data_IF_109000137594
#
_entry.id   IF_109000137594
#
_cell.length_a   1.000
_cell.length_b   1.000
_cell.length_c   1.000
_cell.angle_alpha   90.00
_cell.angle_beta   90.00
_cell.angle_gamma   90.00
#
_symmetry.space_group_name_H-M   'P 1'
#
loop_
_entity.id
_entity.type
_entity.pdbx_description
1 polymer ?
#
# COMPACT_ATOMS: atom_id res chain seq x y z
N UNK A 1 -17.96 -12.51 27.83
CA UNK A 1 -17.25 -12.92 26.52
C UNK A 1 -16.58 -11.79 25.92
N UNK A 2 -15.50 -12.66 25.73
CA UNK A 2 -13.76 -11.74 25.73
C UNK A 2 -14.10 -11.15 23.97
N UNK A 3 -13.46 -10.15 23.45
CA UNK A 3 -13.89 -9.24 22.37
C UNK A 3 -13.12 -9.85 21.45
N UNK A 4 -13.71 -10.76 21.00
CA UNK A 4 -13.33 -11.61 19.11
C UNK A 4 -12.56 -9.69 18.62
N UNK A 5 -11.88 -9.19 18.71
CA UNK A 5 -11.44 -7.99 17.81
C UNK A 5 -12.56 -8.36 16.15
N UNK A 6 -13.46 -7.29 15.92
CA UNK A 6 -13.97 -7.98 14.18
C UNK A 6 -13.23 -7.66 13.35
N UNK A 7 -12.32 -9.04 13.22
CA UNK A 7 -11.42 -9.15 11.99
C UNK A 7 -12.04 -7.98 10.32
N UNK A 8 -13.35 -8.60 10.50
CA UNK A 8 -14.48 -7.62 9.32
C UNK A 8 -14.15 -6.10 9.40
N UNK A 9 -14.84 -6.00 10.66
CA UNK A 9 -14.98 -4.30 11.00
C UNK A 9 -13.42 -3.62 10.91
N UNK A 10 -12.53 -4.36 11.13
CA UNK A 10 -10.91 -3.81 11.17
C UNK A 10 -10.86 -3.51 9.78
N UNK A 11 -10.66 -4.47 8.55
CA UNK A 11 -10.73 -4.52 7.44
C UNK A 11 -11.04 -3.20 6.52
N UNK A 12 -12.61 -2.75 6.80
CA UNK A 12 -13.43 -2.07 6.31
C UNK A 12 -12.84 -0.78 7.30
N UNK A 13 -12.35 -0.54 8.35
CA UNK A 13 -12.24 0.67 9.18
C UNK A 13 -11.32 1.63 8.16
N UNK A 14 -10.09 0.41 7.89
CA UNK A 14 -9.14 1.29 7.19
C UNK A 14 -9.42 2.40 5.84
N UNK A 15 -8.46 3.19 6.29
CA UNK A 15 -8.82 4.78 5.56
C UNK A 15 -7.30 5.45 5.06
N UNK A 16 -7.69 5.56 3.40
CA UNK A 16 -6.33 6.39 3.28
C UNK A 16 -6.32 7.72 3.95
N UNK A 17 -5.12 7.91 4.48
CA UNK A 17 -4.59 8.77 5.39
C UNK A 17 -3.48 9.81 4.55
N UNK A 18 -3.37 11.07 4.21
CA UNK A 18 -2.68 12.24 3.28
C UNK A 18 -2.09 13.17 4.60
N UNK A 19 -2.67 13.16 5.62
CA UNK A 19 -2.25 14.46 6.32
C UNK A 19 -1.76 13.70 7.56
N UNK A 20 -0.69 13.94 7.66
CA UNK A 20 0.36 13.37 8.89
C UNK A 20 0.91 14.33 10.72
N UNK A 21 1.19 13.83 11.31
CA UNK A 21 1.93 14.22 12.59
C UNK A 21 3.37 14.27 11.63
N UNK A 22 4.15 15.57 12.12
CA UNK A 22 5.25 15.83 12.17
C UNK A 22 6.26 15.01 13.81
N UNK A 23 5.59 13.63 13.20
CA UNK A 23 6.38 12.76 14.31
C UNK A 23 6.59 11.14 14.02
N UNK A 24 8.35 10.80 14.24
CA UNK A 24 9.10 9.76 13.28
C UNK A 24 8.26 8.33 13.81
N UNK A 25 7.97 7.94 12.75
CA UNK A 25 7.77 6.34 13.45
C UNK A 25 9.19 5.49 13.35
N UNK A 26 9.01 4.89 14.34
CA UNK A 26 10.32 4.30 15.51
C UNK A 26 10.60 3.03 14.18
N UNK A 27 11.51 2.38 14.27
CA UNK A 27 12.45 1.56 13.57
C UNK A 27 11.72 0.37 13.59
N UNK A 28 11.64 -0.50 14.73
CA UNK A 28 10.82 -1.65 14.96
C UNK A 28 9.35 -1.62 14.57
N UNK A 29 8.28 -0.83 14.64
CA UNK A 29 7.24 -0.59 13.90
C UNK A 29 7.43 -0.65 12.37
N UNK A 30 8.37 0.04 12.11
CA UNK A 30 8.51 -0.46 10.58
C UNK A 30 8.79 -1.86 10.43
N UNK A 31 10.17 -2.37 11.24
CA UNK A 31 10.19 -3.75 10.40
C UNK A 31 8.94 -4.35 11.09
N UNK A 32 7.91 -4.34 12.23
CA UNK A 32 6.92 -5.21 12.44
C UNK A 32 5.90 -5.07 11.31
N UNK A 33 5.75 -4.14 10.28
CA UNK A 33 4.46 -3.93 9.04
C UNK A 33 5.30 -4.76 8.43
N UNK A 34 7.00 -4.38 7.71
CA UNK A 34 7.30 -5.31 6.71
C UNK A 34 7.50 -6.90 7.01
N UNK A 35 7.66 -7.11 8.13
CA UNK A 35 7.93 -8.59 8.52
C UNK A 35 6.49 -9.64 8.06
N UNK A 36 5.12 -8.33 8.46
CA UNK A 36 3.79 -8.90 8.07
C UNK A 36 3.87 -8.81 6.61
N UNK A 37 4.18 -7.76 6.06
CA UNK A 37 4.09 -7.56 4.74
C UNK A 37 4.50 -9.04 4.03
N UNK A 38 6.15 -9.59 4.13
CA UNK A 38 6.41 -10.62 3.38
C UNK A 38 5.56 -11.88 3.49
N UNK A 39 4.41 -12.02 4.34
CA UNK A 39 3.73 -13.02 4.20
C UNK A 39 2.56 -12.83 3.34
N UNK A 40 2.84 -11.86 2.96
CA UNK A 40 1.68 -11.89 1.62
C UNK A 40 1.58 -12.92 0.24
N UNK A 41 0.57 -13.21 0.05
CA UNK A 41 0.75 -14.09 -1.18
C UNK A 41 1.20 -14.03 -2.34
N UNK A 42 2.19 -14.95 -3.04
CA UNK A 42 2.55 -14.84 -4.55
C UNK A 42 2.60 -16.25 -5.06
N UNK A 43 2.74 -15.66 -6.60
CA UNK A 43 2.66 -17.09 -7.59
C UNK A 43 3.55 -17.70 -7.69
N UNK A 44 3.33 -19.06 -7.37
CA UNK A 44 4.45 -20.31 -7.14
C UNK A 44 5.49 -19.51 -5.47
N UNK A 45 4.83 -18.79 -4.69
CA UNK A 45 5.40 -18.24 -3.52
C UNK A 45 6.86 -17.75 -4.16
N UNK A 46 6.60 -16.89 -5.32
CA UNK A 46 7.96 -16.03 -5.42
C UNK A 46 8.40 -15.24 -4.78
N UNK A 47 7.90 -14.61 -4.26
CA UNK A 47 8.26 -13.33 -2.81
C UNK A 47 8.87 -12.43 -3.77
N UNK A 48 8.21 -11.66 -5.06
CA UNK A 48 9.13 -10.94 -5.44
C UNK A 48 9.00 -9.25 -5.15
N UNK A 49 8.88 -8.86 -3.81
CA UNK A 49 8.95 -7.80 -3.74
C UNK A 49 10.63 -7.44 -2.61
N UNK A 50 10.75 -6.21 -3.11
CA UNK A 50 11.97 -5.47 -2.09
C UNK A 50 11.14 -4.14 -1.67
N UNK A 51 11.55 -4.24 -0.25
CA UNK A 51 10.95 -2.97 -0.16
C UNK A 51 12.01 -1.38 0.68
N UNK A 52 11.66 -1.16 -0.06
CA UNK A 52 12.86 0.48 0.00
C UNK A 52 12.10 1.91 1.21
N UNK A 53 12.57 1.96 2.35
CA UNK A 53 12.57 2.53 3.04
C UNK A 53 13.36 4.23 3.06
N UNK A 54 12.64 5.15 2.56
CA UNK A 54 12.71 6.43 2.42
C UNK A 54 12.20 7.23 3.60
N UNK A 55 13.69 7.78 4.47
CA UNK A 55 13.48 8.68 5.44
C UNK A 55 14.20 9.95 5.38
N UNK A 56 15.04 10.19 4.01
CA UNK A 56 15.65 10.84 3.34
C UNK A 56 14.65 11.91 3.36
N UNK A 57 14.38 13.28 3.39
CA UNK A 57 13.66 14.40 3.49
C UNK A 57 13.98 14.63 1.78
N UNK A 58 14.95 15.07 1.36
CA UNK A 58 15.28 15.60 -0.13
C UNK A 58 14.81 14.88 -0.95
N UNK A 59 15.39 13.52 -0.65
CA UNK A 59 14.93 11.97 -1.89
C UNK A 59 12.84 12.30 -1.99
N UNK A 60 12.37 12.37 -0.38
CA UNK A 60 10.67 12.04 -0.45
C UNK A 60 10.37 13.70 -1.35
N UNK A 61 11.20 14.66 -1.14
CA UNK A 61 10.43 15.79 -1.69
C UNK A 61 10.59 15.72 -3.33
N UNK A 62 11.81 14.77 -3.58
CA UNK A 62 11.96 14.62 -4.96
C UNK A 62 10.91 13.99 -5.46
N UNK A 63 10.56 12.43 -4.79
CA UNK A 63 9.67 12.07 -5.20
C UNK A 63 8.09 12.34 -5.28
N UNK A 64 8.17 13.06 -3.79
CA UNK A 64 6.81 13.68 -3.88
C UNK A 64 5.94 14.80 -4.93
N UNK A 65 7.52 15.13 -5.75
CA UNK A 65 7.11 15.90 -6.96
C UNK A 65 6.97 15.21 -8.33
N UNK A 66 6.67 14.00 -8.29
CA UNK A 66 6.87 13.74 -9.41
C UNK A 66 5.51 13.69 -10.07
N UNK A 67 4.58 13.73 -9.41
CA UNK A 67 2.76 14.25 -9.83
C UNK A 67 2.43 14.79 -8.63
N UNK A 68 1.36 15.09 -8.59
CA UNK A 68 0.58 16.09 -7.97
C UNK A 68 -0.28 15.05 -6.86
N UNK A 69 -0.82 14.24 -7.23
CA UNK A 69 -1.07 13.10 -6.26
C UNK A 69 0.04 12.40 -5.28
N UNK A 70 1.68 12.61 -5.43
CA UNK A 70 2.35 11.97 -4.63
C UNK A 70 2.71 12.70 -3.38
N UNK A 71 1.97 14.20 -3.41
CA UNK A 71 1.88 15.34 -2.49
C UNK A 71 1.93 14.77 -0.83
N UNK A 72 1.40 13.77 -0.71
CA UNK A 72 1.31 13.12 0.86
C UNK A 72 2.73 12.92 1.26
N UNK A 73 3.54 12.61 0.16
CA UNK A 73 4.77 12.15 1.08
C UNK A 73 5.50 13.32 1.78
N UNK A 74 5.43 14.64 0.82
CA UNK A 74 5.62 16.01 1.66
C UNK A 74 6.06 16.24 2.74
N UNK A 75 4.12 15.32 3.37
CA UNK A 75 4.15 15.39 4.92
C UNK A 75 4.29 14.35 5.54
N UNK A 76 4.78 13.08 5.07
CA UNK A 76 4.54 11.73 5.92
C UNK A 76 6.18 11.80 6.45
N UNK A 77 6.27 11.28 7.59
CA UNK A 77 7.82 11.29 8.29
C UNK A 77 8.02 9.83 7.46
N UNK A 78 8.25 9.03 6.63
CA UNK A 78 9.01 8.09 5.88
C UNK A 78 7.58 7.61 4.77
N UNK A 79 8.44 7.45 3.69
CA UNK A 79 7.83 6.06 2.38
C UNK A 79 8.22 5.03 2.43
N UNK A 80 7.43 4.29 1.82
CA UNK A 80 7.87 2.44 1.80
C UNK A 80 7.18 2.86 -0.14
N UNK A 81 8.52 2.01 -0.42
CA UNK A 81 8.76 1.84 -1.84
C UNK A 81 8.58 0.31 -1.79
N UNK A 82 7.44 -0.20 -2.19
CA UNK A 82 7.63 -1.36 -3.04
C UNK A 82 7.88 -2.15 -4.48
N UNK A 83 9.09 -2.36 -4.84
CA UNK A 83 9.61 -2.81 -5.76
C UNK A 83 9.47 -4.41 -6.20
N UNK A 84 9.41 -4.53 -7.72
CA UNK A 84 8.79 -5.73 -7.58
C UNK A 84 10.10 -6.07 -8.64
N UNK A 85 10.63 -7.30 -8.34
CA UNK A 85 11.48 -8.35 -9.44
C UNK A 85 10.61 -8.71 -10.66
N UNK A 86 10.34 -8.34 -11.77
CA UNK A 86 9.61 -8.86 -12.74
C UNK A 86 10.15 -10.18 -13.20
N UNK A 87 11.64 -10.51 -13.35
CA UNK A 87 11.72 -11.99 -13.84
C UNK A 87 11.71 -12.50 -12.83
N UNK A 88 11.88 -12.24 -11.44
CA UNK A 88 11.09 -13.92 -10.45
C UNK A 88 9.98 -13.98 -9.93
N UNK A 89 8.51 -13.01 -10.78
CA UNK A 89 6.97 -13.59 -11.48
C UNK A 89 6.76 -12.46 -12.81
N UNK A 90 7.10 -13.30 -13.97
CA UNK A 90 6.70 -12.51 -14.87
C UNK A 90 5.61 -12.05 -15.46
N UNK A 91 4.34 -13.26 -14.95
CA UNK A 91 3.43 -13.07 -14.97
C UNK A 91 2.60 -12.29 -14.18
N UNK A 92 2.98 -12.13 -12.79
CA UNK A 92 2.52 -11.95 -11.87
C UNK A 92 2.66 -10.97 -10.52
N UNK A 93 3.97 -10.67 -11.27
CA UNK A 93 4.75 -9.33 -10.48
C UNK A 93 3.90 -7.96 -9.63
N UNK A 94 2.93 -7.96 -10.49
CA UNK A 94 2.22 -6.61 -10.03
C UNK A 94 1.44 -6.95 -8.95
N UNK A 95 0.75 -8.15 -9.28
CA UNK A 95 -0.72 -8.77 -8.34
C UNK A 95 -0.13 -8.70 -7.03
N UNK A 96 1.07 -9.32 -7.06
CA UNK A 96 2.17 -10.07 -5.81
C UNK A 96 2.31 -9.33 -5.54
N UNK A 97 3.50 -7.94 -5.61
CA UNK A 97 3.30 -7.03 -4.81
C UNK A 97 2.02 -5.39 -4.44
N UNK A 98 1.26 -5.94 -5.35
CA UNK A 98 0.19 -5.19 -4.65
C UNK A 98 -0.48 -6.23 -3.31
N UNK A 99 -0.64 -7.57 -3.74
CA UNK A 99 -0.86 -7.91 -2.20
C UNK A 99 0.29 -7.78 -1.21
N UNK A 100 1.56 -7.29 -1.17
CA UNK A 100 2.66 -7.18 -0.27
C UNK A 100 1.97 -5.67 0.19
N UNK A 101 1.74 -5.13 -0.67
CA UNK A 101 1.30 -3.42 -0.57
C UNK A 101 -0.21 -3.56 0.52
N UNK A 102 -0.95 -4.22 0.27
CA UNK A 102 -2.23 -4.49 0.86
C UNK A 102 -1.69 -4.72 2.48
N UNK A 103 -0.83 -5.66 2.81
CA UNK A 103 0.03 -6.19 3.62
C UNK A 103 0.43 -5.11 4.65
N UNK A 104 1.35 -4.07 3.93
CA UNK A 104 1.90 -2.98 4.79
C UNK A 104 0.59 -2.26 5.15
N UNK A 105 -0.30 -1.98 4.09
CA UNK A 105 -1.18 -0.88 4.70
C UNK A 105 -2.24 -1.47 5.98
N UNK A 106 -2.56 -2.77 6.10
CA UNK A 106 -3.05 -3.17 6.98
C UNK A 106 -2.26 -3.74 8.17
N UNK A 107 -1.35 -4.05 8.39
CA UNK A 107 -0.02 -3.89 9.18
C UNK A 107 0.04 -2.57 10.16
N UNK A 108 0.50 -1.30 9.16
CA UNK A 108 0.14 -0.12 9.66
C UNK A 108 -0.97 0.35 10.09
N UNK A 109 -2.13 0.31 9.60
CA UNK A 109 -3.33 0.18 10.35
C UNK A 109 -3.55 -0.49 11.74
N UNK A 110 -3.62 -1.65 12.08
CA UNK A 110 -3.11 -2.23 13.23
C UNK A 110 -2.38 -1.84 14.03
N UNK A 111 -1.07 -1.25 13.80
CA UNK A 111 -0.35 -0.49 14.55
C UNK A 111 -0.67 1.18 14.81
N UNK A 112 -2.01 1.39 14.28
CA UNK A 112 -2.64 2.99 14.42
C UNK A 112 -1.72 3.85 13.91
N UNK A 113 -0.55 3.44 12.52
CA UNK A 113 -0.40 4.31 11.74
C UNK A 113 -1.27 3.83 10.65
N UNK A 114 -1.38 5.40 9.41
CA UNK A 114 -2.38 5.69 8.56
C UNK A 114 -1.33 5.50 7.53
N UNK A 115 -1.50 5.38 6.28
CA UNK A 115 -1.03 5.21 4.75
C UNK A 115 -1.93 5.44 3.89
N UNK A 116 -1.44 5.96 2.66
CA UNK A 116 -1.83 6.39 1.36
C UNK A 116 -1.07 5.67 0.00
N UNK A 117 -1.73 4.92 -0.72
CA UNK A 117 -1.02 4.19 -2.02
C UNK A 117 -0.80 5.29 -2.89
N UNK A 118 0.24 5.56 -3.76
CA UNK A 118 0.57 6.23 -4.38
C UNK A 118 1.09 5.62 -5.42
N UNK A 119 0.23 6.21 -6.82
CA UNK A 119 0.49 5.38 -7.92
C UNK A 119 1.99 5.48 -8.70
N UNK A 120 2.70 4.39 -9.03
CA UNK A 120 4.15 4.83 -9.43
C UNK A 120 4.28 4.32 -10.86
N UNK A 121 3.09 3.16 -11.57
CA UNK A 121 3.42 2.84 -12.47
C UNK A 121 3.48 3.46 -14.09
N UNK A 122 3.45 5.21 -13.68
CA UNK A 122 3.30 6.20 -15.02
C UNK A 122 5.27 6.66 -14.79
N UNK A 123 5.73 6.40 -13.64
CA UNK A 123 7.36 7.01 -13.28
C UNK A 123 7.93 6.42 -13.29
N UNK A 124 7.53 5.28 -13.70
CA UNK A 124 8.79 3.67 -13.43
C UNK A 124 10.31 4.36 -13.18
N UNK A 125 10.75 4.98 -14.64
CA UNK A 125 12.15 5.07 -14.80
C UNK A 125 12.48 6.37 -14.27
N UNK A 126 11.86 7.34 -14.14
CA UNK A 126 11.98 8.56 -12.84
C UNK A 126 12.10 7.87 -11.69
N UNK A 127 11.41 6.52 -10.67
CA UNK A 127 11.61 6.58 -9.62
C UNK A 127 12.82 5.36 -9.70
N UNK A 128 13.21 4.86 -10.40
CA UNK A 128 14.32 3.70 -10.48
C UNK A 128 15.59 4.41 -10.32
N UNK A 129 15.50 5.53 -11.21
CA UNK A 129 17.04 6.37 -11.28
C UNK A 129 17.26 7.03 -10.13
N UNK A 130 16.08 7.58 -9.43
CA UNK A 130 15.70 8.26 -8.34
C UNK A 130 16.03 7.73 -6.87
N UNK A 131 15.78 6.23 -7.12
CA UNK A 131 16.48 5.20 -5.95
C UNK A 131 17.40 4.39 -6.01
N UNK A 132 17.95 4.30 -7.61
CA UNK A 132 18.71 3.17 -8.13
C UNK A 132 18.56 2.46 -7.94
N UNK A 133 17.39 1.71 -8.64
CA UNK A 133 17.10 0.43 -8.54
C UNK A 133 17.06 -0.13 -9.67
N UNK A 134 17.99 -1.33 -10.15
CA UNK A 134 17.94 -1.42 -11.52
C UNK A 134 16.90 -2.17 -12.02
N UNK A 135 16.40 -1.95 -13.87
CA UNK A 135 15.65 -2.51 -14.16
C UNK A 135 14.53 -3.37 -13.95
N UNK A 136 15.22 -4.78 -13.61
CA UNK A 136 14.42 -5.46 -13.12
C UNK A 136 13.36 -5.41 -11.92
N UNK A 137 13.47 -4.53 -11.00
CA UNK A 137 12.78 -3.79 -9.91
C UNK A 137 12.02 -2.86 -10.37
N UNK A 138 10.23 -3.42 -10.75
CA UNK A 138 9.44 -2.42 -10.70
C UNK A 138 9.32 -1.70 -10.00
N UNK A 139 9.00 -0.55 -9.53
CA UNK A 139 8.67 0.29 -8.12
C UNK A 139 6.77 0.08 -8.96
N UNK A 140 6.12 -0.89 -7.80
CA UNK A 140 4.29 -0.93 -8.23
C UNK A 140 4.02 0.31 -6.84
N UNK A 141 4.45 0.37 -5.91
CA UNK A 141 3.42 1.45 -5.30
C UNK A 141 4.62 2.14 -4.57
N UNK A 142 4.13 3.50 -3.90
CA UNK A 142 4.88 3.88 -3.06
C UNK A 142 3.51 4.53 -1.76
N UNK A 143 3.94 4.02 -0.90
CA UNK A 143 3.23 3.94 0.34
C UNK A 143 3.59 5.61 1.54
N UNK A 144 3.41 6.39 1.49
CA UNK A 144 3.04 7.60 2.32
C UNK A 144 2.76 6.64 3.21
N UNK A 145 3.83 6.80 4.66
CA UNK A 145 3.58 6.02 6.29
C UNK A 145 3.69 7.30 7.22
N UNK A 146 2.60 7.39 8.43
CA UNK A 146 2.87 8.16 9.39
C UNK A 146 1.67 8.09 10.65
N UNK A 147 1.59 8.79 11.69
CA UNK A 147 1.03 8.97 12.42
C UNK A 147 -0.27 9.98 11.75
N UNK A 148 -1.61 9.58 11.68
CA UNK A 148 -2.47 10.45 10.99
C UNK A 148 -2.33 11.28 12.22
N UNK A 149 -2.67 12.40 10.76
CA UNK A 149 -3.14 13.77 11.72
C UNK A 149 -4.79 14.52 10.78
N UNK A 150 -5.65 13.54 10.12
CA UNK A 150 -6.77 13.33 10.10
C UNK A 150 -7.44 12.25 10.46
N UNK A 151 -9.15 12.01 10.14
CA UNK A 151 -9.75 11.07 10.42
C UNK A 151 -11.06 11.08 9.02
N UNK A 152 -10.63 10.35 7.86
CA UNK A 152 -11.42 10.69 6.99
C UNK A 152 -12.54 9.99 7.36
N UNK A 153 -13.84 10.48 6.71
CA UNK A 153 -15.27 9.93 6.66
C UNK A 153 -15.39 8.55 5.88
N UNK A 154 -15.88 7.61 6.20
CA UNK A 154 -16.17 6.45 4.92
C UNK A 154 -16.87 7.05 3.83
N UNK A 155 -16.01 6.68 2.68
CA UNK A 155 -16.59 7.13 1.16
C UNK A 155 -17.87 5.84 0.86
N UNK A 156 -19.02 6.33 0.19
CA UNK A 156 -19.90 5.67 -0.08
C UNK A 156 -19.06 4.08 -0.91
N UNK A 157 -19.67 2.90 -0.70
CA UNK A 157 -19.34 1.87 -1.89
C UNK A 157 -20.38 1.48 -2.43
N UNK A 158 -20.50 0.89 -3.85
CA UNK A 158 -21.76 0.20 -4.82
C UNK A 158 -22.01 -0.63 -3.66
N UNK A 159 -23.34 -1.11 -3.56
CA UNK A 159 -24.09 -2.46 -2.94
C UNK A 159 -23.82 -3.28 -3.60
N UNK A 160 -24.04 -4.79 -3.35
CA UNK A 160 -23.72 -5.58 -3.50
C UNK A 160 -24.14 -6.15 -4.73
N UNK A 161 -25.18 -5.89 -4.49
CA UNK A 161 -26.82 -6.38 -5.66
C UNK A 161 -25.82 -6.18 -7.03
N UNK A 162 -24.72 -4.62 -7.07
CA UNK A 162 -24.39 -3.83 -8.52
C UNK A 162 -23.22 -4.81 -9.13
N UNK A 163 -22.37 -5.73 -8.22
CA UNK A 163 -21.47 -6.08 -8.36
C UNK A 163 -20.97 -7.37 -8.14
N UNK A 164 -22.42 -8.45 -7.68
CA UNK A 164 -22.21 -9.60 -7.39
C UNK A 164 -22.65 -10.32 -8.72
N UNK A 165 -22.22 -11.48 -8.90
CA UNK A 165 -22.85 -12.21 -10.13
C UNK A 165 -23.20 -13.71 -9.73
N UNK A 166 -23.77 -14.73 -10.24
CA UNK A 166 -24.04 -16.08 -9.78
C UNK A 166 -23.54 -17.01 -11.13
N UNK A 167 -22.72 -17.45 -11.28
CA UNK A 167 -22.01 -18.38 -12.23
C UNK A 167 -21.60 -17.88 -13.63
N UNK A 168 -22.30 -16.54 -13.69
CA UNK A 168 -22.28 -15.95 -15.48
C UNK A 168 -22.01 -14.49 -14.63
N UNK A 169 -21.26 -13.66 -15.48
CA UNK A 169 -21.54 -12.18 -15.46
C UNK A 169 -23.13 -11.81 -16.10
N UNK A 170 -23.70 -10.78 -15.53
CA UNK A 170 -25.12 -10.29 -15.77
C UNK A 170 -25.92 -10.94 -15.31
N UNK A 171 -25.75 -12.06 -14.19
CA UNK A 171 -27.09 -13.31 -13.44
C UNK A 171 -26.25 -12.59 -12.33
N UNK A 172 -27.22 -11.20 -11.63
CA UNK A 172 -27.00 -10.99 -10.57
C UNK A 172 -27.88 -11.76 -9.76
N UNK A 173 -26.48 -12.06 -8.46
CA UNK A 173 -26.67 -13.10 -7.04
C UNK A 173 -28.41 -12.36 -6.52
N UNK A 174 -28.31 -11.16 -6.27
CA UNK A 174 -29.03 -10.30 -5.09
C UNK A 174 -30.18 -9.62 -6.08
N UNK A 175 -31.43 -10.47 -7.00
CA UNK A 175 -32.10 -9.44 -7.71
C UNK A 175 -33.04 -9.11 -6.44
N UNK A 176 -33.52 -8.12 -6.42
CA UNK A 176 -34.58 -7.16 -5.30
C UNK A 176 -36.13 -8.49 -5.79
#
# INVERSE_FOLDING_TARGET
MSGRCNFLQFLVSRRSIRKFKDKPVPDDLILRILDAARFAPSAKNSQPWEFIIVKDRILKEKIGKIHKWASPLLGAPLAIVVACNREASPTSYLVDCANATMYIMLAAHALGLGTVWIQSLRNVEEIQELLKLPEKLIPVAILAVGWPDESPSPKRRKELKEIVHLDKYGRYWMST
#
